data_IF_540345329284
#
_entry.id   IF_540345329284
#
_cell.length_a   1.000
_cell.length_b   1.000
_cell.length_c   1.000
_cell.angle_alpha   90.00
_cell.angle_beta   90.00
_cell.angle_gamma   90.00
#
_symmetry.space_group_name_H-M   'P 1'
#
loop_
_entity.id
_entity.type
_entity.pdbx_description
1 polymer ?
#
# COMPACT_ATOMS: atom_id res chain seq x y z
N UNK A 1 8.44 -85.74 -10.39
CA UNK A 1 7.64 -84.42 -10.89
C UNK A 1 7.16 -84.42 -9.45
N UNK A 2 7.12 -83.75 -8.70
CA UNK A 2 6.83 -81.66 -7.96
C UNK A 2 5.24 -82.11 -8.03
N UNK A 3 5.31 -81.99 -6.59
CA UNK A 3 5.08 -80.30 -6.52
C UNK A 3 5.51 -80.52 -4.76
N UNK A 4 6.33 -79.54 -3.32
CA UNK A 4 6.31 -78.29 -3.11
C UNK A 4 4.69 -78.71 -2.36
N UNK A 5 4.53 -78.44 -0.93
CA UNK A 5 3.59 -77.93 -0.17
C UNK A 5 4.31 -77.62 1.12
N UNK A 6 4.84 -76.82 1.43
CA UNK A 6 4.51 -75.53 2.24
C UNK A 6 4.19 -75.57 3.90
N UNK A 7 5.45 -75.84 4.40
CA UNK A 7 5.79 -75.14 5.95
C UNK A 7 5.50 -74.14 5.82
N UNK A 8 4.64 -73.55 6.10
CA UNK A 8 4.07 -72.07 6.96
C UNK A 8 4.86 -71.72 8.14
N UNK A 9 5.67 -71.05 7.99
CA UNK A 9 6.28 -70.16 9.33
C UNK A 9 6.02 -68.95 9.96
N UNK A 10 5.46 -69.87 11.28
CA UNK A 10 5.05 -68.77 12.25
C UNK A 10 5.68 -67.56 12.05
N UNK A 11 4.69 -66.48 12.24
CA UNK A 11 5.48 -64.71 12.22
C UNK A 11 6.20 -65.02 13.31
N UNK A 12 7.72 -64.74 12.99
CA UNK A 12 8.23 -64.37 14.16
C UNK A 12 7.92 -63.44 15.12
N UNK A 13 7.76 -63.58 16.31
CA UNK A 13 7.57 -62.28 17.33
C UNK A 13 8.31 -61.18 17.05
N UNK A 14 7.65 -60.07 17.27
CA UNK A 14 8.52 -58.68 17.13
C UNK A 14 9.43 -58.69 18.46
N UNK A 15 10.44 -58.33 18.19
CA UNK A 15 11.69 -58.16 19.83
C UNK A 15 10.86 -56.92 20.10
N UNK A 16 10.45 -57.23 20.87
CA UNK A 16 9.80 -55.79 22.42
C UNK A 16 10.96 -55.15 22.63
N UNK A 17 10.89 -54.15 21.96
CA UNK A 17 11.77 -53.01 22.02
C UNK A 17 12.49 -52.73 23.71
N UNK A 18 13.42 -53.14 24.11
CA UNK A 18 14.16 -52.82 25.99
C UNK A 18 13.42 -51.42 26.44
N UNK A 19 12.31 -51.72 27.33
CA UNK A 19 11.80 -50.96 28.13
C UNK A 19 13.18 -49.50 28.94
N UNK A 20 13.04 -48.74 28.20
CA UNK A 20 14.14 -47.87 29.19
C UNK A 20 13.65 -47.50 30.56
N UNK A 21 13.74 -47.58 31.70
CA UNK A 21 13.43 -46.89 32.63
C UNK A 21 13.36 -45.25 32.57
N UNK A 22 12.35 -44.65 32.73
CA UNK A 22 12.02 -43.08 32.39
C UNK A 22 12.55 -42.84 33.81
N UNK A 23 13.35 -41.85 33.95
CA UNK A 23 14.12 -40.86 34.66
C UNK A 23 13.65 -39.66 35.02
N UNK A 24 12.54 -39.14 35.68
CA UNK A 24 12.01 -38.04 36.00
C UNK A 24 13.20 -37.31 36.26
N UNK A 25 14.09 -36.20 36.22
CA UNK A 25 15.01 -35.06 36.10
C UNK A 25 14.12 -34.11 37.10
N UNK A 26 13.99 -33.93 38.39
CA UNK A 26 13.71 -32.96 39.19
C UNK A 26 14.41 -31.49 38.19
N UNK A 27 13.52 -30.86 37.28
CA UNK A 27 14.28 -29.55 36.86
C UNK A 27 14.47 -28.82 37.98
N UNK A 28 15.82 -28.49 38.10
CA UNK A 28 16.52 -27.27 38.62
C UNK A 28 15.76 -26.30 38.75
N UNK A 29 15.41 -25.59 39.82
CA UNK A 29 14.35 -24.37 39.61
C UNK A 29 15.33 -23.60 38.66
N UNK A 30 14.54 -23.01 37.60
CA UNK A 30 15.12 -21.56 37.06
C UNK A 30 15.70 -21.19 38.21
N UNK A 31 16.87 -20.56 38.67
CA UNK A 31 17.22 -19.70 39.64
C UNK A 31 15.98 -18.09 38.80
N UNK A 32 15.64 -17.73 39.99
CA UNK A 32 14.97 -16.56 40.00
C UNK A 32 15.31 -15.55 39.47
N UNK A 33 17.24 -15.82 38.92
CA UNK A 33 17.83 -14.83 38.63
C UNK A 33 17.19 -15.13 36.65
N UNK A 34 15.68 -14.76 36.41
CA UNK A 34 15.41 -13.96 35.35
C UNK A 34 16.50 -12.58 35.18
N UNK A 35 17.57 -13.02 34.49
CA UNK A 35 18.51 -11.86 34.59
C UNK A 35 17.63 -10.60 33.93
N UNK A 36 17.42 -9.54 34.32
CA UNK A 36 16.18 -8.62 34.47
C UNK A 36 17.83 -8.09 33.63
N UNK A 37 18.57 -8.08 32.79
CA UNK A 37 19.92 -7.41 32.74
C UNK A 37 18.49 -5.93 31.98
N UNK A 38 19.04 -5.20 32.77
CA UNK A 38 18.78 -3.90 32.55
C UNK A 38 18.53 -3.26 31.27
N UNK A 39 18.64 -3.38 29.90
CA UNK A 39 19.14 -3.14 29.11
C UNK A 39 19.77 -1.84 28.86
N UNK A 40 20.84 -1.58 28.47
CA UNK A 40 21.86 0.12 28.50
C UNK A 40 20.56 1.00 27.94
N UNK A 41 20.62 2.53 28.51
CA UNK A 41 19.48 3.19 27.68
C UNK A 41 19.40 3.30 26.45
N UNK A 42 20.76 3.37 26.34
CA UNK A 42 20.82 3.80 24.62
C UNK A 42 20.38 2.89 23.62
N UNK A 43 20.23 1.41 24.10
CA UNK A 43 19.53 0.29 23.38
C UNK A 43 18.11 0.62 23.11
N UNK A 44 17.85 0.69 24.80
CA UNK A 44 16.38 1.05 24.66
C UNK A 44 15.82 2.12 24.22
N UNK A 45 16.36 3.39 23.94
CA UNK A 45 16.23 4.38 23.10
C UNK A 45 16.26 3.95 21.28
N UNK A 46 17.33 3.43 21.18
CA UNK A 46 17.65 3.00 19.45
C UNK A 46 16.53 1.82 18.86
N UNK A 47 15.48 1.16 20.14
CA UNK A 47 14.62 -0.06 19.97
C UNK A 47 13.49 0.77 19.42
N UNK A 48 13.66 2.56 19.62
CA UNK A 48 12.22 3.01 19.22
C UNK A 48 12.35 3.52 17.96
N UNK A 49 11.31 3.07 17.17
CA UNK A 49 11.50 3.47 15.88
C UNK A 49 11.45 4.63 15.14
N UNK A 50 10.63 5.49 15.89
CA UNK A 50 10.36 6.80 15.81
C UNK A 50 12.10 7.33 16.09
N UNK A 51 12.61 7.06 16.84
CA UNK A 51 14.12 7.82 17.00
C UNK A 51 15.06 7.43 15.58
N UNK A 52 14.92 6.24 15.75
CA UNK A 52 15.76 5.82 14.15
C UNK A 52 15.63 6.54 12.89
N UNK A 53 14.21 6.51 12.76
CA UNK A 53 13.40 7.49 11.11
C UNK A 53 13.63 8.67 11.61
N UNK A 54 14.00 9.27 12.98
CA UNK A 54 14.36 10.93 12.46
C UNK A 54 15.63 10.82 12.44
N UNK A 55 16.74 9.93 13.17
CA UNK A 55 17.56 10.22 12.76
C UNK A 55 18.35 10.22 11.57
N UNK A 56 17.75 9.03 10.70
CA UNK A 56 17.96 8.85 9.15
C UNK A 56 17.35 10.08 8.69
N UNK A 57 15.92 10.61 9.14
CA UNK A 57 15.87 12.15 8.36
C UNK A 57 16.70 13.07 8.12
N UNK A 58 17.24 13.84 9.83
CA UNK A 58 18.29 14.39 9.84
C UNK A 58 19.48 14.08 9.45
N UNK A 59 19.96 12.79 8.71
CA UNK A 59 21.29 12.70 8.15
C UNK A 59 21.16 13.02 6.62
N UNK A 60 19.51 12.78 6.34
CA UNK A 60 19.23 12.76 4.66
C UNK A 60 19.22 14.75 4.40
N UNK A 61 18.76 15.31 5.52
CA UNK A 61 18.26 16.61 5.55
C UNK A 61 20.00 17.46 5.90
N UNK A 62 20.75 16.55 6.22
CA UNK A 62 22.13 17.34 6.47
C UNK A 62 23.01 16.98 5.13
N UNK A 63 22.83 15.60 4.76
CA UNK A 63 23.19 15.54 3.32
C UNK A 63 23.02 16.38 2.39
N UNK A 64 21.49 16.60 2.49
CA UNK A 64 21.21 17.45 1.25
C UNK A 64 21.69 19.01 1.59
N UNK A 65 21.83 19.20 2.54
CA UNK A 65 22.36 20.71 3.10
C UNK A 65 23.54 20.76 2.38
N UNK A 66 24.56 19.95 2.89
CA UNK A 66 26.10 19.80 2.55
C UNK A 66 26.57 19.87 1.03
N UNK A 67 25.56 18.89 -0.02
CA UNK A 67 25.40 18.15 -1.50
C UNK A 67 25.03 20.12 -2.01
N UNK A 68 24.13 20.65 -1.59
CA UNK A 68 23.52 21.80 -1.82
C UNK A 68 24.52 22.97 -1.91
N UNK A 69 24.95 23.07 -0.51
CA UNK A 69 26.14 23.80 -0.13
C UNK A 69 27.53 24.02 -1.27
N UNK A 70 27.80 22.70 -1.77
CA UNK A 70 29.16 22.24 -2.46
C UNK A 70 28.79 22.68 -3.85
N UNK A 71 27.41 22.20 -3.99
CA UNK A 71 27.10 22.69 -5.61
C UNK A 71 26.96 24.23 -6.07
N UNK A 72 27.08 24.76 -4.83
CA UNK A 72 26.92 26.57 -4.90
C UNK A 72 26.09 27.32 -5.81
N UNK A 73 24.66 26.48 -6.52
CA UNK A 73 24.06 27.44 -7.22
C UNK A 73 23.08 26.59 -7.15
N UNK A 74 22.07 27.53 -6.28
CA UNK A 74 20.95 27.29 -6.24
C UNK A 74 19.93 27.08 -7.23
N UNK A 75 20.15 27.57 -8.13
CA UNK A 75 19.00 27.81 -9.34
C UNK A 75 19.08 25.89 -9.49
N UNK A 76 20.18 24.83 -9.34
CA UNK A 76 19.99 23.52 -9.94
C UNK A 76 19.28 22.78 -8.82
N UNK A 77 20.48 22.94 -7.59
CA UNK A 77 19.75 22.44 -6.00
C UNK A 77 19.84 23.56 -5.05
N UNK A 78 18.40 23.77 -4.61
CA UNK A 78 18.31 24.87 -3.37
C UNK A 78 18.65 23.82 -2.00
N UNK A 79 18.85 24.67 -1.14
CA UNK A 79 19.23 24.27 -0.06
C UNK A 79 18.16 24.02 0.95
N UNK A 80 18.25 22.82 1.68
CA UNK A 80 17.10 22.08 3.18
C UNK A 80 16.74 23.53 3.27
N UNK A 81 17.63 24.52 4.07
CA UNK A 81 16.85 25.68 4.75
C UNK A 81 16.37 26.53 3.84
N UNK A 82 16.97 26.94 2.53
CA UNK A 82 16.08 27.35 1.67
C UNK A 82 15.04 27.18 1.19
N UNK A 83 14.48 25.95 0.97
CA UNK A 83 13.10 25.16 0.80
C UNK A 83 12.45 25.33 1.69
N UNK A 84 12.44 25.06 3.32
CA UNK A 84 11.93 25.09 4.65
C UNK A 84 11.36 27.03 4.32
N UNK A 85 12.26 27.72 4.48
CA UNK A 85 12.39 28.72 4.37
C UNK A 85 10.66 29.70 3.38
N UNK A 86 10.98 29.00 2.10
CA UNK A 86 9.95 29.03 0.89
C UNK A 86 8.93 28.54 1.26
N UNK A 87 8.86 27.52 1.95
CA UNK A 87 7.84 26.26 2.15
C UNK A 87 6.80 26.74 3.38
N UNK A 88 7.49 27.97 4.51
CA UNK A 88 6.86 28.67 5.62
C UNK A 88 6.72 29.97 4.89
N UNK A 89 7.10 30.61 4.04
CA UNK A 89 6.83 31.64 3.56
C UNK A 89 5.35 31.78 2.53
N UNK A 90 5.28 30.89 1.62
CA UNK A 90 4.69 30.60 0.94
C UNK A 90 3.07 29.75 1.48
N UNK A 91 3.35 29.35 2.72
CA UNK A 91 2.12 28.77 3.68
C UNK A 91 1.35 30.38 4.61
N UNK A 92 2.70 31.12 5.14
CA UNK A 92 2.34 32.23 5.83
C UNK A 92 1.23 33.22 4.75
N UNK A 93 2.08 33.51 3.29
CA UNK A 93 1.38 34.32 2.19
C UNK A 93 -0.11 34.18 1.58
N UNK A 94 -0.45 32.37 2.25
CA UNK A 94 -1.53 31.91 2.11
C UNK A 94 -1.55 31.66 0.24
N UNK A 95 -0.49 31.84 -0.47
CA UNK A 95 -0.13 31.07 -1.70
C UNK A 95 -0.72 29.96 -1.82
N UNK A 96 0.23 28.84 -0.85
CA UNK A 96 0.20 27.50 -0.70
C UNK A 96 -1.01 26.76 -0.78
N UNK A 97 -1.68 27.45 0.72
CA UNK A 97 -3.18 27.30 0.83
C UNK A 97 -3.74 27.07 0.09
N UNK A 98 -4.08 28.30 -0.43
CA UNK A 98 -5.33 28.77 -1.49
C UNK A 98 -4.98 28.14 -2.82
N UNK A 99 -3.59 27.86 -3.65
CA UNK A 99 -3.18 26.38 -4.58
C UNK A 99 -3.61 25.15 -4.05
N UNK A 100 -3.41 24.67 -3.38
CA UNK A 100 -3.81 23.40 -2.24
C UNK A 100 -5.50 23.62 -2.21
N UNK A 101 -6.21 24.09 -2.17
CA UNK A 101 -7.49 24.46 -2.46
C UNK A 101 -8.31 24.66 -3.71
N UNK A 102 -7.05 24.57 -4.28
CA UNK A 102 -8.01 24.84 -6.13
C UNK A 102 -7.70 23.23 -6.50
N UNK A 103 -6.65 22.70 -6.30
CA UNK A 103 -6.02 21.39 -6.28
C UNK A 103 -7.16 20.27 -5.82
N UNK A 104 -7.46 20.71 -4.55
CA UNK A 104 -8.29 19.77 -3.79
C UNK A 104 -10.28 20.04 -4.16
N UNK A 105 -10.39 21.58 -4.46
CA UNK A 105 -12.13 21.54 -5.31
C UNK A 105 -11.96 20.82 -6.53
N UNK A 106 -10.76 20.78 -7.03
CA UNK A 106 -10.79 19.70 -9.03
C UNK A 106 -10.85 18.43 -8.23
N UNK A 107 -9.67 18.09 -7.47
CA UNK A 107 -10.13 16.38 -7.62
C UNK A 107 -11.55 16.30 -6.45
N UNK A 108 -12.09 16.85 -5.75
CA UNK A 108 -13.52 16.88 -5.07
C UNK A 108 -14.61 16.82 -5.92
N UNK A 109 -14.81 17.58 -7.03
CA UNK A 109 -15.38 17.44 -8.02
C UNK A 109 -15.65 16.26 -9.07
N UNK A 110 -14.46 16.26 -9.67
CA UNK A 110 -13.77 14.89 -10.05
C UNK A 110 -14.29 13.78 -9.59
N UNK A 111 -13.79 13.45 -8.18
CA UNK A 111 -14.30 12.27 -7.44
C UNK A 111 -15.73 12.11 -7.38
N UNK A 112 -16.87 13.38 -6.71
CA UNK A 112 -17.84 13.01 -6.14
C UNK A 112 -19.01 13.42 -7.88
N UNK A 113 -18.57 13.35 -8.69
CA UNK A 113 -19.34 13.40 -10.15
C UNK A 113 -18.96 12.35 -10.70
N UNK A 114 -17.63 11.59 -10.41
CA UNK A 114 -17.54 10.12 -11.01
C UNK A 114 -17.75 9.10 -10.04
N UNK A 115 -18.25 9.13 -8.57
CA UNK A 115 -19.19 8.64 -7.45
C UNK A 115 -20.17 8.25 -8.03
N UNK A 116 -21.34 9.78 -8.05
CA UNK A 116 -22.62 9.59 -8.72
C UNK A 116 -22.71 8.70 -9.66
N UNK A 117 -21.71 9.39 -10.45
CA UNK A 117 -22.46 8.22 -11.94
C UNK A 117 -22.11 6.87 -11.99
N UNK A 118 -21.10 6.59 -10.92
CA UNK A 118 -20.55 4.87 -11.38
C UNK A 118 -22.12 4.48 -10.08
N UNK A 119 -22.45 4.92 -8.82
CA UNK A 119 -23.34 4.66 -8.29
C UNK A 119 -24.55 4.50 -9.46
N UNK A 120 -25.05 5.53 -10.40
CA UNK A 120 -26.06 5.48 -11.15
C UNK A 120 -26.04 4.33 -12.07
N UNK A 121 -24.72 4.12 -12.65
CA UNK A 121 -24.30 2.88 -13.50
C UNK A 121 -24.32 1.37 -13.18
N UNK A 122 -24.23 1.12 -11.58
CA UNK A 122 -24.24 0.23 -11.23
C UNK A 122 -25.24 -0.06 -10.69
N UNK A 123 -26.20 1.00 -10.37
CA UNK A 123 -27.77 0.42 -10.05
C UNK A 123 -28.43 -0.03 -11.12
N UNK A 124 -28.14 1.10 -12.37
CA UNK A 124 -29.02 0.35 -13.56
C UNK A 124 -28.32 -1.19 -14.30
N UNK A 125 -27.17 -1.45 -13.94
CA UNK A 125 -26.73 -2.67 -13.99
C UNK A 125 -27.38 -4.17 -13.13
N UNK A 126 -27.37 -3.56 -12.01
CA UNK A 126 -27.68 -4.52 -11.11
C UNK A 126 -29.26 -4.67 -11.17
N UNK A 127 -30.30 -3.63 -11.73
CA UNK A 127 -31.54 -3.68 -11.86
C UNK A 127 -31.77 -3.84 -12.64
N UNK A 128 -31.49 -3.93 -14.48
CA UNK A 128 -31.23 -4.63 -15.22
C UNK A 128 -30.45 -5.51 -16.23
N UNK A 129 -31.47 -6.10 -17.32
CA UNK A 129 -30.16 -6.73 -17.73
C UNK A 129 -29.32 -5.99 -19.36
N UNK A 130 -30.00 -4.93 -19.37
CA UNK A 130 -29.33 -4.01 -20.65
C UNK A 130 -28.34 -3.54 -19.88
N UNK A 131 -28.44 -2.95 -18.79
CA UNK A 131 -27.58 -2.66 -17.98
C UNK A 131 -26.37 -2.97 -17.04
N UNK A 132 -26.19 -4.65 -17.16
CA UNK A 132 -25.46 -5.49 -16.68
C UNK A 132 -24.08 -5.53 -18.38
N UNK A 133 -24.72 -5.63 -19.55
CA UNK A 133 -24.53 -5.96 -20.65
C UNK A 133 -23.91 -4.85 -20.77
N UNK A 134 -23.98 -3.38 -20.79
CA UNK A 134 -23.87 -1.79 -20.92
C UNK A 134 -21.95 -1.50 -20.27
N UNK A 135 -22.69 -2.23 -18.63
CA UNK A 135 -21.48 -1.86 -17.85
C UNK A 135 -20.43 -2.41 -18.26
N UNK A 136 -21.09 -4.03 -18.31
CA UNK A 136 -19.90 -5.42 -19.05
C UNK A 136 -18.90 -4.80 -19.92
N UNK A 137 -19.62 -4.56 -20.96
CA UNK A 137 -18.85 -4.10 -22.65
C UNK A 137 -18.19 -2.79 -22.17
N UNK A 138 -18.48 -1.36 -21.38
CA UNK A 138 -17.73 0.02 -21.49
C UNK A 138 -17.07 -0.61 -20.42
N UNK A 139 -17.13 -1.54 -19.37
CA UNK A 139 -15.52 -1.53 -18.67
C UNK A 139 -14.63 -2.22 -19.02
N UNK A 140 -15.00 -3.34 -19.85
CA UNK A 140 -13.96 -4.09 -20.39
C UNK A 140 -13.40 -3.51 -21.45
N UNK A 141 -13.92 -2.28 -22.26
CA UNK A 141 -13.51 -1.26 -23.61
C UNK A 141 -12.32 -0.41 -22.49
N UNK A 142 -12.89 0.36 -21.44
CA UNK A 142 -12.23 1.80 -20.82
C UNK A 142 -11.62 1.50 -19.71
N UNK A 143 -11.44 0.37 -18.86
CA UNK A 143 -10.91 0.07 -17.84
C UNK A 143 -9.26 0.13 -18.43
N UNK A 144 -9.07 -0.59 -19.35
CA UNK A 144 -7.50 -1.17 -19.22
C UNK A 144 -7.02 0.45 -19.99
N UNK A 145 -7.65 1.35 -20.35
CA UNK A 145 -7.32 2.79 -21.13
C UNK A 145 -7.17 3.51 -19.89
N UNK A 146 -5.54 4.10 -19.79
CA UNK A 146 -4.73 4.99 -19.02
C UNK A 146 -5.31 6.32 -18.80
N UNK A 147 -5.45 6.84 -17.58
CA UNK A 147 -7.06 7.90 -17.85
C UNK A 147 -5.81 9.82 -18.44
N UNK A 148 -4.68 9.30 -18.57
CA UNK A 148 -3.85 9.94 -18.86
C UNK A 148 -3.60 10.04 -20.57
N UNK A 149 -3.38 9.11 -21.34
CA UNK A 149 -3.86 8.74 -22.37
C UNK A 149 -5.23 9.46 -23.28
N UNK A 150 -5.88 9.82 -22.08
CA UNK A 150 -7.44 10.72 -22.56
C UNK A 150 -7.04 12.19 -22.55
N UNK A 151 -6.05 12.73 -21.44
CA UNK A 151 -5.60 14.16 -21.30
C UNK A 151 -5.52 14.72 -22.98
N UNK A 152 -5.32 14.40 -23.85
CA UNK A 152 -5.33 15.29 -25.47
C UNK A 152 -6.74 15.76 -25.82
N UNK A 153 -7.70 14.37 -25.69
CA UNK A 153 -8.69 14.15 -26.03
C UNK A 153 -9.60 15.52 -24.81
N UNK A 154 -9.30 15.44 -23.80
CA UNK A 154 -9.86 15.98 -22.84
C UNK A 154 -9.61 17.53 -22.83
N UNK A 155 -8.48 18.26 -23.25
CA UNK A 155 -7.96 19.20 -23.91
C UNK A 155 -8.87 19.94 -24.84
N UNK A 156 -8.83 18.86 -25.84
CA UNK A 156 -9.60 19.21 -26.79
C UNK A 156 -10.92 19.80 -26.91
N UNK A 157 -11.73 19.05 -25.90
CA UNK A 157 -13.40 19.21 -25.79
C UNK A 157 -13.36 20.50 -24.83
N UNK A 158 -12.31 20.57 -23.52
CA UNK A 158 -12.86 21.18 -22.48
C UNK A 158 -11.34 22.28 -22.49
N UNK A 159 -10.91 22.29 -22.88
CA UNK A 159 -9.61 23.10 -22.77
C UNK A 159 -8.74 22.92 -21.59
N UNK A 160 -7.61 23.95 -21.98
CA UNK A 160 -6.43 23.82 -20.81
C UNK A 160 -7.49 24.39 -19.49
N UNK A 161 -7.26 23.57 -18.50
CA UNK A 161 -7.71 23.87 -17.31
C UNK A 161 -8.62 22.55 -16.37
N UNK A 162 -9.41 23.13 -15.86
CA UNK A 162 -10.40 22.84 -14.47
C UNK A 162 -11.06 21.62 -15.11
N UNK A 163 -11.47 21.87 -16.82
CA UNK A 163 -12.87 21.05 -17.30
C UNK A 163 -12.16 19.82 -17.60
N UNK A 164 -10.49 19.72 -18.08
CA UNK A 164 -9.96 18.30 -19.15
C UNK A 164 -9.81 17.67 -17.17
N UNK A 165 -9.14 18.73 -15.97
CA UNK A 165 -8.62 17.21 -15.75
C UNK A 165 -9.97 16.51 -14.71
N UNK A 166 -11.40 17.53 -14.52
CA UNK A 166 -12.34 16.72 -13.67
C UNK A 166 -12.76 15.92 -14.75
N UNK A 167 -12.90 15.68 -16.07
CA UNK A 167 -13.07 15.16 -17.23
C UNK A 167 -12.32 13.71 -16.57
N UNK A 168 -10.75 13.24 -16.69
CA UNK A 168 -10.12 12.92 -16.57
C UNK A 168 -9.90 11.69 -14.84
N UNK A 169 -10.45 12.93 -14.09
CA UNK A 169 -10.54 12.17 -12.94
C UNK A 169 -11.66 11.29 -12.76
N UNK A 170 -13.12 12.01 -13.49
CA UNK A 170 -14.16 11.15 -13.55
C UNK A 170 -14.04 9.97 -14.11
N UNK A 171 -13.15 9.06 -15.70
CA UNK A 171 -12.99 8.36 -15.73
C UNK A 171 -12.08 7.43 -14.91
N UNK A 172 -11.01 7.88 -14.15
CA UNK A 172 -10.48 7.32 -13.33
C UNK A 172 -10.99 6.71 -12.30
N UNK A 173 -12.05 7.07 -11.57
CA UNK A 173 -12.78 6.60 -10.80
C UNK A 173 -14.09 5.67 -11.28
N UNK A 174 -14.98 5.93 -12.33
CA UNK A 174 -15.81 5.60 -12.49
C UNK A 174 -15.63 4.11 -13.43
N UNK A 175 -15.00 3.75 -13.83
CA UNK A 175 -14.89 2.39 -14.47
C UNK A 175 -14.11 1.22 -13.15
N UNK A 176 -13.47 1.73 -12.34
CA UNK A 176 -13.01 0.83 -11.02
C UNK A 176 -13.74 0.80 -9.73
N UNK A 177 -14.61 1.81 -10.01
CA UNK A 177 -15.55 2.18 -8.58
C UNK A 177 -16.67 1.12 -9.08
N UNK A 178 -17.37 1.40 -10.34
CA UNK A 178 -18.56 0.56 -11.06
C UNK A 178 -18.66 -1.12 -10.63
N UNK A 179 -17.10 -1.19 -11.24
CA UNK A 179 -16.73 -2.82 -11.21
C UNK A 179 -17.15 -3.23 -9.36
N UNK A 180 -16.15 -2.28 -8.93
CA UNK A 180 -16.37 -2.92 -7.59
C UNK A 180 -17.52 -3.07 -6.64
N UNK A 181 -18.40 -1.70 -7.28
CA UNK A 181 -20.00 -1.68 -6.66
C UNK A 181 -20.50 -2.97 -7.21
N UNK A 182 -20.46 -3.15 -8.38
CA UNK A 182 -20.97 -4.03 -9.29
C UNK A 182 -20.71 -5.98 -8.30
N UNK A 183 -19.61 -6.04 -8.53
CA UNK A 183 -19.33 -6.97 -7.86
C UNK A 183 -19.44 -7.44 -6.25
N UNK A 184 -20.01 -6.07 -5.30
CA UNK A 184 -20.64 -5.97 -4.38
C UNK A 184 -22.10 -6.81 -3.91
N UNK A 185 -22.37 -6.64 -5.17
CA UNK A 185 -23.61 -6.53 -5.03
C UNK A 185 -24.80 -7.90 -5.83
N UNK A 186 -23.32 -8.49 -6.38
CA UNK A 186 -23.95 -10.20 -7.20
C UNK A 186 -23.09 -10.82 -6.12
#
# INVERSE_FOLDING_TARGET
MTETSSVRAAPAARPSPPVRPEYERPLEPLAADSVDTVLPLHQRLWQRAWLRKSVILVALALLWQVVATIQGNDLLLPSFTQTIRAFVEDIASGVLPVRAMYSLDVLFKGYFTGVVLAFLLTTLAVSTQIGRDFLSTLTSMLNPLPPIALLPLALLWFGLGQGSLVFVLIHSVLWPLSLNMYTGFT
#
